data_IF_349917285867
#
_entry.id   IF_349917285867
#
_cell.length_a   1.000
_cell.length_b   1.000
_cell.length_c   1.000
_cell.angle_alpha   90.00
_cell.angle_beta   90.00
_cell.angle_gamma   90.00
#
_symmetry.space_group_name_H-M   'P 1'
#
loop_
_entity.id
_entity.type
_entity.pdbx_description
1 polymer ?
#
# COMPACT_ATOMS: atom_id res chain seq x y z
N UNK A 1 -4.69 22.06 -18.00
CA UNK A 1 -5.87 22.08 -17.30
C UNK A 1 -7.04 23.17 -18.66
N UNK A 2 -6.67 22.43 -19.72
CA UNK A 2 -7.72 22.55 -20.72
C UNK A 2 -8.79 21.46 -21.35
N UNK A 3 -9.64 21.06 -21.28
CA UNK A 3 -10.26 20.08 -22.11
C UNK A 3 -10.20 20.84 -23.11
N UNK A 4 -9.62 20.05 -24.37
CA UNK A 4 -9.59 20.43 -26.19
C UNK A 4 -10.84 20.12 -26.53
N UNK A 5 -11.80 19.14 -26.35
CA UNK A 5 -12.93 18.96 -26.48
C UNK A 5 -13.72 20.44 -26.79
N UNK A 6 -14.08 20.85 -25.35
CA UNK A 6 -14.67 22.01 -25.06
C UNK A 6 -14.24 23.47 -24.63
N UNK A 7 -13.00 23.75 -24.92
CA UNK A 7 -11.83 24.06 -25.16
C UNK A 7 -11.65 25.08 -23.57
N UNK A 8 -12.33 24.79 -22.60
CA UNK A 8 -12.99 25.21 -21.28
C UNK A 8 -11.48 24.57 -20.56
N UNK A 9 -11.40 25.48 -19.15
CA UNK A 9 -10.35 25.00 -18.13
C UNK A 9 -11.13 23.36 -17.45
N UNK A 10 -10.70 22.74 -17.42
CA UNK A 10 -10.70 21.44 -16.69
C UNK A 10 -10.20 21.24 -15.39
N UNK A 11 -10.61 19.93 -14.73
CA UNK A 11 -10.43 19.53 -13.40
C UNK A 11 -8.90 18.73 -14.11
N UNK A 12 -7.77 19.04 -13.15
CA UNK A 12 -6.60 18.25 -13.63
C UNK A 12 -6.68 16.72 -13.30
N UNK A 13 -7.54 16.63 -12.36
CA UNK A 13 -7.98 14.85 -11.71
C UNK A 13 -7.92 13.90 -13.34
N UNK A 14 -8.85 14.64 -14.24
CA UNK A 14 -9.29 14.09 -15.10
C UNK A 14 -8.54 12.71 -15.88
N UNK A 15 -6.89 13.01 -15.85
CA UNK A 15 -6.28 12.51 -16.47
C UNK A 15 -6.05 10.68 -15.57
N UNK A 16 -6.05 11.47 -14.33
CA UNK A 16 -5.78 10.15 -13.06
C UNK A 16 -6.60 9.58 -12.91
N UNK A 17 -7.86 9.74 -12.90
CA UNK A 17 -9.51 9.60 -12.99
C UNK A 17 -9.34 8.39 -13.31
N UNK A 18 -9.48 8.48 -14.80
CA UNK A 18 -9.66 7.88 -15.62
C UNK A 18 -8.96 6.62 -15.68
N UNK A 19 -7.48 6.94 -16.09
CA UNK A 19 -6.71 5.18 -15.65
C UNK A 19 -6.89 4.64 -14.30
N UNK A 20 -7.17 5.44 -13.03
CA UNK A 20 -7.89 4.40 -12.25
C UNK A 20 -8.95 4.01 -12.02
N UNK A 21 -9.87 4.71 -12.44
CA UNK A 21 -11.55 3.46 -13.45
C UNK A 21 -11.17 2.92 -14.17
N UNK A 22 -9.72 2.65 -15.19
CA UNK A 22 -9.44 1.87 -16.00
C UNK A 22 -9.29 0.56 -15.39
N UNK A 23 -8.02 0.72 -14.34
CA UNK A 23 -7.25 -0.38 -13.90
C UNK A 23 -8.15 -1.00 -12.30
N UNK A 24 -8.85 -0.45 -11.71
CA UNK A 24 -9.92 -0.94 -11.18
C UNK A 24 -11.36 -0.90 -11.28
N UNK A 25 -11.88 -0.74 -12.15
CA UNK A 25 -13.25 -1.00 -12.61
C UNK A 25 -14.06 -0.22 -11.86
N UNK A 26 -13.59 1.07 -11.16
CA UNK A 26 -14.59 1.77 -9.98
C UNK A 26 -15.29 3.06 -11.18
N UNK A 27 -16.46 3.85 -11.03
CA UNK A 27 -17.09 4.52 -11.36
C UNK A 27 -16.33 6.02 -11.56
N UNK A 28 -15.67 6.18 -10.72
CA UNK A 28 -15.19 7.33 -10.57
C UNK A 28 -13.53 7.25 -9.56
N UNK A 29 -13.17 8.06 -9.61
CA UNK A 29 -11.43 8.26 -8.39
C UNK A 29 -11.41 9.74 -8.08
N UNK A 30 -11.09 9.47 -6.93
CA UNK A 30 -10.19 11.17 -6.51
C UNK A 30 -8.72 10.64 -5.96
N UNK A 31 -8.14 11.68 -6.38
CA UNK A 31 -6.31 11.71 -5.79
C UNK A 31 -6.27 12.85 -5.19
N UNK A 32 -5.78 12.50 -3.55
CA UNK A 32 -5.37 13.62 -2.75
C UNK A 32 -3.51 13.29 -2.32
N UNK A 33 -3.15 14.08 -1.02
CA UNK A 33 -1.57 13.66 -1.27
C UNK A 33 -1.72 13.06 -0.26
N UNK A 34 -2.15 11.86 0.45
CA UNK A 34 -1.81 10.78 1.13
C UNK A 34 -3.40 10.26 1.75
N UNK A 35 -2.74 9.06 1.97
CA UNK A 35 -3.99 7.93 2.77
C UNK A 35 -4.81 8.43 4.03
N UNK A 36 -4.47 9.26 4.70
CA UNK A 36 -4.64 9.71 6.17
C UNK A 36 -6.11 10.82 6.23
N UNK A 37 -5.30 11.90 4.59
CA UNK A 37 -6.33 12.56 4.41
C UNK A 37 -7.74 11.89 3.37
N UNK A 38 -7.07 11.05 2.52
CA UNK A 38 -7.96 10.56 2.63
C UNK A 38 -9.44 9.75 2.88
N UNK A 39 -9.39 9.45 3.86
CA UNK A 39 -9.42 8.63 5.27
C UNK A 39 -10.26 9.96 6.12
N UNK A 40 -9.68 10.90 5.87
CA UNK A 40 -10.06 12.38 7.00
C UNK A 40 -11.03 12.83 6.20
N UNK A 41 -10.51 12.85 4.83
CA UNK A 41 -11.68 13.96 3.93
C UNK A 41 -13.15 13.10 4.00
N UNK A 42 -12.65 11.53 3.46
CA UNK A 42 -13.96 10.44 3.17
C UNK A 42 -15.46 10.83 4.79
N UNK A 43 -14.29 10.52 5.78
CA UNK A 43 -15.20 10.62 7.20
C UNK A 43 -15.78 11.81 7.60
N UNK A 44 -15.14 12.78 7.04
CA UNK A 44 -15.66 14.71 7.63
C UNK A 44 -16.65 14.69 6.84
N UNK A 45 -16.88 14.62 5.29
CA UNK A 45 -17.67 14.55 4.14
C UNK A 45 -18.60 13.62 4.42
N UNK A 46 -18.80 12.10 4.38
CA UNK A 46 -19.76 11.45 4.51
C UNK A 46 -20.56 11.02 5.94
N UNK A 47 -19.67 11.00 7.42
CA UNK A 47 -19.71 10.59 8.40
C UNK A 47 -19.79 11.64 9.88
N UNK A 48 -20.00 12.93 9.16
CA UNK A 48 -19.57 13.69 10.49
C UNK A 48 -20.87 14.00 11.27
N UNK A 49 -20.74 13.87 13.08
CA UNK A 49 -22.04 13.55 13.44
C UNK A 49 -22.37 12.97 13.63
N UNK A 50 -22.16 11.36 12.75
CA UNK A 50 -22.71 10.06 12.80
C UNK A 50 -21.59 8.58 12.99
N UNK A 51 -22.35 7.23 12.93
CA UNK A 51 -21.84 6.37 14.02
C UNK A 51 -20.99 5.83 12.64
N UNK A 52 -19.72 5.37 12.45
CA UNK A 52 -19.32 4.69 11.50
C UNK A 52 -18.51 2.99 12.37
N UNK A 53 -19.16 1.92 12.08
CA UNK A 53 -18.91 0.82 12.60
C UNK A 53 -17.56 0.25 12.12
N UNK A 54 -16.34 -0.16 12.66
CA UNK A 54 -15.39 -0.37 12.93
C UNK A 54 -15.02 -2.14 13.72
N UNK A 55 -14.51 -3.13 12.99
CA UNK A 55 -13.88 -3.96 13.89
C UNK A 55 -12.38 -3.76 15.28
N UNK A 56 -12.28 -4.21 16.19
CA UNK A 56 -11.37 -3.47 17.26
C UNK A 56 -10.28 -4.05 17.04
N UNK A 57 -10.26 -4.99 15.81
CA UNK A 57 -9.12 -5.81 15.78
C UNK A 57 -8.67 -5.09 14.49
N UNK A 58 -9.41 -4.19 13.63
CA UNK A 58 -8.96 -2.85 12.84
C UNK A 58 -8.36 -1.69 13.28
N UNK A 59 -8.73 -1.21 14.41
CA UNK A 59 -8.19 -0.11 15.38
C UNK A 59 -6.40 -0.16 15.03
N UNK A 60 -5.99 0.36 13.88
CA UNK A 60 -4.94 0.52 13.46
C UNK A 60 -4.32 1.39 14.24
N UNK A 61 -2.44 1.63 14.33
CA UNK A 61 -1.53 2.39 14.38
C UNK A 61 -0.79 2.13 12.84
N UNK A 62 -0.36 3.05 11.99
CA UNK A 62 0.60 2.88 11.15
C UNK A 62 1.86 4.29 11.14
N UNK A 63 2.53 3.56 10.27
CA UNK A 63 3.75 4.51 10.18
C UNK A 63 3.44 6.12 10.69
N UNK A 64 4.47 6.82 11.27
CA UNK A 64 4.40 7.85 12.16
C UNK A 64 3.48 7.97 12.84
N UNK A 65 3.31 7.36 13.81
CA UNK A 65 2.06 7.30 15.23
C UNK A 65 0.35 7.79 14.18
N UNK A 66 0.42 7.30 12.81
CA UNK A 66 -0.68 7.31 12.49
C UNK A 66 -1.81 6.44 13.30
N UNK A 67 -3.04 7.11 13.96
CA UNK A 67 -3.93 5.85 14.63
C UNK A 67 -5.40 6.24 13.82
N UNK A 68 -6.01 5.22 13.25
CA UNK A 68 -7.18 5.34 12.89
C UNK A 68 -8.54 5.99 13.51
N UNK A 69 -8.50 5.52 14.80
CA UNK A 69 -9.36 6.31 15.93
C UNK A 69 -9.35 8.04 16.21
N UNK A 70 -7.58 8.46 16.41
CA UNK A 70 -7.80 9.58 15.89
C UNK A 70 -8.18 10.63 15.09
N UNK A 71 -7.77 9.91 13.90
CA UNK A 71 -8.02 10.51 12.78
C UNK A 71 -9.81 10.42 12.43
N UNK A 72 -10.76 9.27 12.89
CA UNK A 72 -12.12 9.05 12.89
C UNK A 72 -12.54 10.61 13.83
N UNK A 73 -12.00 10.89 14.97
CA UNK A 73 -11.99 11.68 16.12
C UNK A 73 -11.81 13.32 15.60
N UNK A 74 -11.46 13.35 14.46
CA UNK A 74 -10.38 15.07 14.16
C UNK A 74 -11.65 14.85 12.48
N UNK A 75 -12.19 13.87 12.28
CA UNK A 75 -13.29 14.23 11.28
C UNK A 75 -14.51 14.35 11.62
N UNK A 76 -15.04 14.19 12.75
CA UNK A 76 -15.91 14.48 13.88
C UNK A 76 -17.05 13.32 13.15
N UNK A 77 -16.44 12.17 12.56
CA UNK A 77 -17.47 10.77 12.76
C UNK A 77 -16.92 10.23 14.11
N UNK A 78 -18.42 9.55 14.56
CA UNK A 78 -18.55 8.48 15.53
C UNK A 78 -17.94 7.35 15.70
N UNK A 79 -16.54 6.52 16.09
CA UNK A 79 -16.50 5.35 16.34
C UNK A 79 -17.27 4.82 16.68
N UNK A 80 -18.11 3.22 16.61
CA UNK A 80 -18.72 2.26 17.30
C UNK A 80 -17.91 1.32 17.17
N UNK A 81 -17.17 0.47 17.51
CA UNK A 81 -16.32 -0.41 17.68
C UNK A 81 -16.77 -1.64 17.80
N UNK A 82 -16.92 -3.05 17.44
CA UNK A 82 -17.03 -4.05 17.20
C UNK A 82 -16.23 -5.40 17.42
N UNK A 83 -16.95 -6.56 17.89
CA UNK A 83 -15.83 -7.83 18.10
C UNK A 83 -15.06 -7.04 19.02
N UNK A 84 -13.88 -8.16 18.96
CA UNK A 84 -12.71 -8.02 20.02
C UNK A 84 -11.70 -8.25 19.05
N UNK A 85 -10.42 -8.01 19.63
CA UNK A 85 -9.08 -8.20 19.21
C UNK A 85 -8.95 -8.74 17.68
N UNK A 86 -9.22 -9.96 18.48
CA UNK A 86 -8.73 -11.06 17.21
C UNK A 86 -9.65 -11.70 16.98
N UNK A 87 -11.22 -11.07 16.82
CA UNK A 87 -12.17 -12.44 16.26
C UNK A 87 -13.18 -11.52 16.44
N UNK A 88 -13.91 -10.65 14.88
CA UNK A 88 -15.43 -10.05 14.50
C UNK A 88 -15.64 -10.93 13.85
N UNK A 89 -17.57 -11.19 13.91
CA UNK A 89 -18.36 -12.18 13.48
C UNK A 89 -18.76 -10.84 12.41
N UNK A 90 -20.19 -11.31 11.80
CA UNK A 90 -20.72 -10.83 10.67
C UNK A 90 -22.23 -10.08 11.93
N UNK A 91 -22.57 -10.94 12.96
CA UNK A 91 -23.37 -10.57 13.96
C UNK A 91 -22.84 -9.69 15.12
N UNK A 92 -21.52 -9.42 15.37
CA UNK A 92 -21.67 -8.31 15.92
C UNK A 92 -21.85 -6.84 15.22
N UNK A 93 -21.80 -6.89 13.75
CA UNK A 93 -22.13 -5.48 13.42
C UNK A 93 -23.46 -5.46 13.00
N UNK A 94 -24.16 -6.68 12.93
CA UNK A 94 -25.80 -6.53 13.09
C UNK A 94 -26.40 -5.72 14.26
N UNK A 95 -25.58 -6.51 14.93
CA UNK A 95 -25.89 -6.34 16.99
C UNK A 95 -25.91 -4.77 17.23
N UNK A 96 -24.82 -4.37 16.77
CA UNK A 96 -24.08 -2.74 16.96
C UNK A 96 -25.22 -1.73 15.69
N UNK A 97 -25.71 -1.84 15.08
CA UNK A 97 -26.71 -1.45 14.08
C UNK A 97 -28.00 -1.26 14.81
N UNK A 98 -28.26 -2.36 15.13
CA UNK A 98 -29.78 -2.45 16.26
C UNK A 98 -29.47 -1.26 17.22
N UNK A 99 -28.52 -1.68 18.08
CA UNK A 99 -28.29 -1.30 18.82
C UNK A 99 -28.30 0.26 19.24
N UNK A 100 -27.37 1.45 18.02
CA UNK A 100 -27.44 1.96 17.89
C UNK A 100 -28.07 2.87 16.42
N UNK A 101 -29.09 2.18 16.26
CA UNK A 101 -30.47 2.21 15.11
C UNK A 101 -31.13 4.54 16.09
N UNK A 102 -31.04 4.20 17.04
CA UNK A 102 -31.91 5.40 17.47
C UNK A 102 -31.47 6.11 18.54
N UNK A 103 -29.67 5.93 18.54
CA UNK A 103 -28.70 7.06 18.97
C UNK A 103 -28.64 8.34 18.82
N UNK A 104 -28.21 9.37 19.30
CA UNK A 104 -27.53 10.24 19.26
C UNK A 104 -26.93 10.44 17.72
N UNK A 105 -25.46 9.44 17.41
CA UNK A 105 -25.17 9.08 16.43
C UNK A 105 -25.22 7.94 15.66
N UNK A 106 -26.56 8.21 15.33
CA UNK A 106 -26.54 6.60 14.32
C UNK A 106 -25.87 6.15 13.08
N UNK A 107 -25.28 4.55 13.27
CA UNK A 107 -24.46 4.45 12.15
C UNK A 107 -25.10 5.52 10.67
N UNK A 108 -24.20 5.11 9.67
CA UNK A 108 -24.04 5.72 8.21
C UNK A 108 -23.12 4.59 7.61
N UNK A 109 -22.25 4.53 8.25
CA UNK A 109 -21.01 3.42 7.50
C UNK A 109 -20.34 2.29 7.89
N UNK A 110 -20.35 1.25 7.89
CA UNK A 110 -19.63 0.24 7.99
C UNK A 110 -17.92 0.44 7.27
N UNK A 111 -16.91 0.32 8.09
CA UNK A 111 -15.36 0.36 7.38
C UNK A 111 -14.70 -0.84 8.30
N UNK A 112 -13.94 -0.79 6.72
CA UNK A 112 -13.17 -2.35 7.20
C UNK A 112 -11.25 -1.50 6.72
N UNK A 113 -10.68 -1.47 8.01
CA UNK A 113 -8.92 -1.09 7.33
C UNK A 113 -8.36 -2.51 7.88
N UNK A 114 -7.52 -2.65 6.48
CA UNK A 114 -6.55 -3.74 6.15
C UNK A 114 -6.10 -3.60 7.16
N UNK A 115 -5.02 -4.76 7.89
CA UNK A 115 -4.12 -4.71 8.59
C UNK A 115 -2.85 -4.89 7.59
N UNK A 116 -2.29 -3.35 7.22
CA UNK A 116 -1.12 -3.90 6.06
C UNK A 116 -0.05 -3.86 6.84
N UNK A 117 0.42 -3.53 7.76
CA UNK A 117 2.02 -3.30 8.72
C UNK A 117 1.82 -4.27 10.05
N UNK A 118 1.01 -5.06 10.28
CA UNK A 118 1.16 -6.28 11.19
C UNK A 118 0.12 -7.42 10.62
N UNK A 119 0.84 -8.66 11.53
CA UNK A 119 -0.31 -9.67 11.66
C UNK A 119 -0.99 -10.28 12.78
N UNK A 120 -2.01 -10.63 12.77
CA UNK A 120 -2.56 -11.52 14.11
C UNK A 120 -2.71 -13.02 13.71
N UNK A 121 -1.99 -13.47 14.29
CA UNK A 121 -1.28 -15.19 14.33
C UNK A 121 -2.56 -16.17 15.38
N UNK A 122 -3.34 -17.18 14.91
CA UNK A 122 -3.90 -17.61 16.04
C UNK A 122 -5.26 -18.06 15.91
N UNK A 123 -5.92 -17.70 16.95
CA UNK A 123 -7.69 -17.93 16.78
C UNK A 123 -8.26 -16.73 16.44
N UNK A 124 -8.03 -16.26 15.28
CA UNK A 124 -8.09 -15.06 14.42
C UNK A 124 -9.95 -14.62 13.75
N UNK A 125 -10.44 -13.86 13.28
CA UNK A 125 -11.52 -14.28 12.38
C UNK A 125 -12.04 -13.05 12.18
N UNK A 126 -12.70 -12.85 10.91
CA UNK A 126 -12.91 -11.24 10.29
C UNK A 126 -14.13 -11.41 9.86
N UNK A 127 -15.08 -10.69 9.37
CA UNK A 127 -16.27 -10.96 8.27
C UNK A 127 -15.27 -10.25 7.02
N UNK A 128 -15.30 -10.91 6.04
CA UNK A 128 -15.38 -10.74 4.77
C UNK A 128 -15.66 -9.66 4.29
N UNK A 129 -15.21 -9.37 3.15
CA UNK A 129 -16.14 -7.53 2.50
C UNK A 129 -17.19 -8.02 1.43
N UNK A 130 -18.01 -9.25 1.22
CA UNK A 130 -18.70 -9.75 0.79
C UNK A 130 -20.04 -9.72 1.83
N UNK A 131 -19.71 -10.36 3.32
CA UNK A 131 -20.44 -10.29 4.21
C UNK A 131 -21.01 -8.91 4.51
N UNK A 132 -19.95 -7.91 4.61
CA UNK A 132 -20.00 -6.80 5.16
C UNK A 132 -20.70 -5.92 4.31
N UNK A 133 -20.48 -6.26 2.73
CA UNK A 133 -21.73 -5.71 1.40
C UNK A 133 -22.99 -6.02 1.61
N UNK A 134 -23.42 -7.42 2.11
CA UNK A 134 -24.57 -7.80 2.63
C UNK A 134 -25.70 -6.78 3.94
N UNK A 135 -24.96 -7.16 4.56
CA UNK A 135 -25.49 -6.33 5.68
C UNK A 135 -25.18 -4.69 5.63
N UNK A 136 -24.15 -4.10 4.96
CA UNK A 136 -24.53 -2.49 4.58
C UNK A 136 -25.31 -2.28 3.91
N UNK A 137 -26.08 -3.09 2.45
CA UNK A 137 -27.07 -3.45 1.64
C UNK A 137 -28.57 -3.35 2.37
N UNK A 138 -28.37 -4.31 3.23
CA UNK A 138 -29.91 -4.79 4.01
C UNK A 138 -29.90 -3.55 5.17
N UNK A 139 -28.69 -2.87 5.37
CA UNK A 139 -29.41 -1.65 6.74
C UNK A 139 -29.08 -0.38 5.65
N UNK A 140 -28.96 -0.26 4.89
CA UNK A 140 -28.55 1.07 3.68
C UNK A 140 -27.68 1.93 4.19
N UNK A 141 -26.04 1.48 4.74
CA UNK A 141 -25.04 1.74 4.63
C UNK A 141 -24.67 1.70 3.99
N UNK A 142 -23.25 2.73 3.94
CA UNK A 142 -21.82 3.08 3.06
C UNK A 142 -21.30 2.05 3.38
N UNK A 143 -20.38 1.30 2.84
CA UNK A 143 -18.95 0.06 3.09
C UNK A 143 -18.00 1.34 1.90
N UNK A 144 -17.26 0.94 3.27
CA UNK A 144 -16.07 1.72 2.73
C UNK A 144 -14.94 0.54 3.26
N UNK A 145 -13.48 0.47 2.20
CA UNK A 145 -12.79 -0.67 2.29
C UNK A 145 -11.37 0.24 2.35
N UNK A 146 -10.63 0.46 3.30
CA UNK A 146 -9.29 0.80 3.72
C UNK A 146 -8.68 -0.48 3.46
N UNK A 147 -7.93 -0.69 2.01
CA UNK A 147 -7.11 -1.47 1.47
C UNK A 147 -5.56 -1.39 2.19
N UNK A 148 -5.13 -0.04 2.22
CA UNK A 148 -3.79 0.26 2.25
C UNK A 148 -2.83 -0.12 1.41
N UNK A 149 -2.45 -0.96 0.99
CA UNK A 149 -1.04 -1.13 -0.19
C UNK A 149 -1.41 -0.63 -1.44
N UNK A 150 -2.51 -0.75 -2.00
CA UNK A 150 -3.03 -0.01 -3.22
C UNK A 150 -2.36 -1.48 -4.35
N UNK A 151 -2.21 -2.53 -3.82
CA UNK A 151 -2.30 -3.31 -5.00
C UNK A 151 -3.02 -4.17 -5.97
N UNK A 152 -2.68 -3.76 -6.72
CA UNK A 152 -3.28 -3.97 -8.13
C UNK A 152 -3.21 -5.01 -8.78
N UNK A 153 -2.56 -5.95 -8.68
CA UNK A 153 -1.88 -7.25 -9.26
C UNK A 153 -1.73 -8.52 -7.70
N UNK A 154 -2.15 -9.71 -8.29
CA UNK A 154 -2.39 -10.67 -7.11
C UNK A 154 -1.05 -11.44 -6.48
N UNK A 155 -0.61 -10.58 -5.77
CA UNK A 155 0.33 -10.91 -4.78
C UNK A 155 0.68 -12.94 -4.40
N UNK A 156 -0.59 -13.37 -4.27
CA UNK A 156 0.03 -14.83 -4.53
C UNK A 156 0.29 -15.65 -5.80
N UNK A 157 0.04 -14.81 -6.87
CA UNK A 157 0.48 -15.21 -8.37
C UNK A 157 2.11 -15.29 -7.96
N UNK A 158 2.91 -14.50 -7.32
CA UNK A 158 4.64 -14.75 -7.04
C UNK A 158 4.81 -15.01 -5.83
N UNK A 159 4.01 -16.26 -5.08
CA UNK A 159 4.61 -16.44 -3.55
C UNK A 159 4.82 -16.15 -2.61
N UNK A 160 3.72 -14.85 -2.39
CA UNK A 160 3.49 -14.06 -1.30
C UNK A 160 2.12 -14.49 -0.96
N UNK A 161 1.95 -13.87 0.40
CA UNK A 161 0.05 -13.72 1.18
C UNK A 161 -0.62 -13.04 0.08
N UNK A 162 -1.99 -13.76 -0.15
CA UNK A 162 -3.00 -12.90 -0.98
C UNK A 162 -3.07 -11.27 -0.12
N UNK A 163 -2.69 -10.25 -1.15
CA UNK A 163 -3.12 -9.01 -0.51
C UNK A 163 -4.58 -8.41 -1.21
N UNK A 164 -5.25 -7.63 -0.36
CA UNK A 164 -6.20 -7.14 -0.80
C UNK A 164 -6.45 -6.24 -2.10
N UNK A 165 -7.08 -6.55 -3.40
CA UNK A 165 -6.99 -5.66 -4.19
C UNK A 165 -7.97 -4.65 -4.35
N UNK A 166 -8.31 -3.46 -4.76
CA UNK A 166 -9.38 -2.51 -5.10
C UNK A 166 -10.29 -3.10 -6.08
N UNK A 167 -10.28 -3.76 -7.00
CA UNK A 167 -10.64 -4.24 -8.21
C UNK A 167 -11.74 -5.36 -6.97
N UNK A 168 -11.10 -6.28 -6.63
CA UNK A 168 -11.97 -7.10 -5.40
C UNK A 168 -13.28 -7.04 -4.48
N UNK A 169 -12.28 -5.99 -4.08
CA UNK A 169 -13.25 -4.62 -2.65
C UNK A 169 -14.62 -4.78 -3.51
N UNK A 170 -14.63 -3.42 -4.83
CA UNK A 170 -15.53 -3.41 -5.01
C UNK A 170 -16.29 -4.27 -6.06
N UNK A 171 -15.61 -5.60 -6.60
CA UNK A 171 -16.88 -6.64 -7.20
C UNK A 171 -17.72 -6.97 -5.70
N UNK A 172 -16.80 -7.53 -4.72
CA UNK A 172 -17.67 -7.91 -3.37
C UNK A 172 -18.69 -7.04 -3.04
N UNK A 173 -18.93 -5.38 -3.62
CA UNK A 173 -19.98 -4.61 -3.22
C UNK A 173 -19.62 -3.57 -2.29
N UNK A 174 -17.99 -2.76 -1.92
CA UNK A 174 -17.60 -1.87 -1.43
C UNK A 174 -18.29 -0.51 -2.24
N UNK A 175 -18.73 0.61 -1.55
CA UNK A 175 -19.06 1.46 -1.88
C UNK A 175 -17.87 2.44 -2.42
N UNK A 176 -16.97 2.41 -1.92
CA UNK A 176 -15.72 3.14 -1.53
C UNK A 176 -14.94 2.24 -1.65
N UNK A 177 -13.19 2.30 -1.80
CA UNK A 177 -12.07 1.67 -1.53
C UNK A 177 -10.93 2.81 -1.17
N UNK A 178 -10.28 2.63 -0.56
CA UNK A 178 -9.38 3.87 -0.17
C UNK A 178 -7.60 3.19 0.09
N UNK A 179 -6.88 3.54 -0.53
CA UNK A 179 -5.19 3.19 -0.90
C UNK A 179 -4.33 3.97 -0.79
N UNK A 180 -3.01 4.04 -0.63
CA UNK A 180 -1.96 4.09 -0.54
C UNK A 180 -0.87 3.89 -2.47
N UNK A 181 -0.87 5.39 -2.73
CA UNK A 181 -0.22 5.29 -3.83
C UNK A 181 1.28 4.67 -4.21
N UNK A 182 2.21 4.76 -2.63
CA UNK A 182 3.75 4.59 -2.89
C UNK A 182 4.23 3.37 -2.57
N UNK A 183 2.90 2.65 -2.14
CA UNK A 183 3.40 1.35 -1.53
C UNK A 183 3.27 0.12 -2.95
N UNK A 184 2.50 -1.10 -2.81
CA UNK A 184 2.49 -2.18 -4.06
C UNK A 184 1.86 -1.15 -4.85
N UNK A 185 1.04 -0.33 -5.11
CA UNK A 185 0.77 0.57 -6.27
C UNK A 185 1.88 0.55 -7.11
N UNK A 186 3.06 1.09 -6.45
CA UNK A 186 4.59 1.64 -6.72
C UNK A 186 4.66 2.53 -7.10
N UNK A 187 3.96 3.97 -7.17
CA UNK A 187 3.75 5.17 -7.70
C UNK A 187 4.40 5.97 -6.77
N UNK A 188 3.57 7.23 -7.09
CA UNK A 188 4.39 8.57 -5.97
C UNK A 188 3.34 8.07 -4.36
N UNK A 189 3.43 9.00 -3.38
CA UNK A 189 2.47 9.44 -2.54
C UNK A 189 1.90 9.88 -2.68
N UNK A 190 0.48 9.37 -2.48
CA UNK A 190 -0.49 9.86 -2.88
C UNK A 190 -1.80 8.80 -2.00
N UNK A 191 -3.01 9.55 -1.61
CA UNK A 191 -3.91 9.16 -1.13
C UNK A 191 -5.05 8.59 -2.33
N UNK A 192 -5.43 7.33 -2.49
CA UNK A 192 -6.25 7.76 -3.53
C UNK A 192 -8.08 6.81 -3.06
N UNK A 193 -9.03 6.98 -3.63
CA UNK A 193 -10.43 6.64 -3.63
C UNK A 193 -10.85 6.32 -4.94
N UNK A 194 -11.47 5.26 -4.71
CA UNK A 194 -12.30 4.86 -5.93
C UNK A 194 -13.21 4.05 -5.62
N UNK A 195 -14.80 4.66 -6.71
CA UNK A 195 -15.94 3.71 -6.45
C UNK A 195 -17.34 4.71 -6.57
N UNK A 196 -18.21 4.54 -6.09
CA UNK A 196 -19.57 5.18 -6.59
C UNK A 196 -19.44 6.81 -6.70
N UNK A 197 -19.51 7.10 -8.32
CA UNK A 197 -19.32 8.15 -8.75
C UNK A 197 -20.11 9.33 -7.99
N UNK A 198 -21.26 8.87 -7.25
CA UNK A 198 -22.33 10.11 -6.65
C UNK A 198 -21.37 10.71 -5.26
N UNK A 199 -20.59 9.90 -4.73
CA UNK A 199 -19.62 9.72 -3.34
C UNK A 199 -18.40 10.80 -3.56
N UNK A 200 -17.90 10.09 -4.87
CA UNK A 200 -16.55 10.37 -5.11
C UNK A 200 -16.78 12.26 -5.69
N UNK A 201 -17.98 12.39 -6.29
CA UNK A 201 -18.67 13.78 -6.44
C UNK A 201 -18.90 14.72 -5.35
N UNK A 202 -19.37 13.84 -4.15
CA UNK A 202 -19.39 14.75 -2.76
C UNK A 202 -17.83 14.58 -2.56
N UNK A 203 -17.33 14.22 -2.29
CA UNK A 203 -16.14 14.40 -1.62
C UNK A 203 -15.40 15.45 -2.40
N UNK A 204 -15.33 15.24 -3.87
CA UNK A 204 -14.54 16.23 -4.72
C UNK A 204 -15.11 18.21 -4.36
N UNK A 205 -16.24 17.94 -4.21
CA UNK A 205 -16.82 19.24 -3.56
C UNK A 205 -17.03 20.00 -2.31
N UNK A 206 -16.30 19.05 -1.36
CA UNK A 206 -15.97 19.22 -0.18
C UNK A 206 -14.92 20.38 -0.10
N UNK A 207 -15.10 21.03 1.11
CA UNK A 207 -13.66 22.25 1.35
C UNK A 207 -12.57 21.27 1.31
N UNK A 208 -12.83 20.69 2.28
CA UNK A 208 -11.31 19.88 2.88
C UNK A 208 -10.34 19.21 1.67
N UNK A 209 -11.21 19.06 0.58
CA UNK A 209 -10.65 18.26 -1.07
C UNK A 209 -9.49 19.58 -1.85
N UNK A 210 -10.04 20.77 -1.30
CA UNK A 210 -9.12 21.68 -1.80
C UNK A 210 -7.69 21.77 -0.90
N UNK A 211 -8.20 21.47 0.43
CA UNK A 211 -6.88 21.20 1.04
C UNK A 211 -6.11 20.58 1.19
N UNK A 212 -6.67 18.96 0.74
CA UNK A 212 -5.37 17.72 0.80
C UNK A 212 -5.13 17.70 -0.84
N UNK A 213 -5.52 18.47 -1.80
CA UNK A 213 -5.50 18.25 -3.30
C UNK A 213 -3.91 17.92 -3.52
N UNK A 214 -3.88 16.74 -3.92
CA UNK A 214 -2.58 16.47 -4.81
C UNK A 214 -1.78 17.43 -5.69
N UNK A 215 -0.75 17.84 -5.58
CA UNK A 215 -0.10 18.72 -6.53
C UNK A 215 0.31 17.98 -7.79
N UNK A 216 0.80 18.40 -9.48
CA UNK A 216 0.75 18.11 -10.40
C UNK A 216 1.58 17.29 -10.66
N UNK A 217 3.24 17.41 -10.10
CA UNK A 217 4.32 16.11 -9.99
C UNK A 217 3.42 15.14 -9.52
N UNK A 218 3.09 14.69 -8.16
CA UNK A 218 2.50 13.69 -7.98
C UNK A 218 0.85 12.96 -8.87
N UNK A 219 0.20 13.95 -9.28
CA UNK A 219 -0.35 13.41 -10.62
C UNK A 219 0.34 13.14 -11.70
N UNK A 220 1.25 13.56 -12.12
CA UNK A 220 2.34 12.96 -13.30
C UNK A 220 2.89 11.35 -13.14
N UNK A 221 3.53 11.80 -11.83
CA UNK A 221 3.82 10.34 -11.47
C UNK A 221 2.97 9.12 -11.27
N UNK A 222 1.56 9.55 -11.02
CA UNK A 222 0.48 8.68 -10.90
C UNK A 222 0.60 8.30 -12.17
N UNK A 223 -0.60 9.04 -13.08
CA UNK A 223 -0.28 8.89 -14.50
C UNK A 223 0.38 7.72 -14.92
N UNK A 224 2.06 7.89 -15.11
CA UNK A 224 2.67 6.91 -15.67
C UNK A 224 3.09 6.11 -14.70
N UNK A 225 2.78 5.87 -13.15
CA UNK A 225 2.64 4.90 -13.28
C UNK A 225 1.14 3.59 -13.27
N UNK A 226 -0.16 4.20 -13.30
CA UNK A 226 -0.84 3.91 -14.34
C UNK A 226 -0.80 2.94 -15.76
N UNK A 227 0.05 4.11 -16.53
CA UNK A 227 -0.17 3.57 -18.04
C UNK A 227 0.52 2.45 -17.65
N UNK A 228 1.73 2.05 -17.27
CA UNK A 228 2.61 0.85 -16.97
C UNK A 228 1.54 -0.84 -16.82
N UNK A 229 0.60 -0.51 -15.69
CA UNK A 229 -0.45 -1.27 -15.34
C UNK A 229 -1.10 -1.81 -16.63
N UNK A 230 -1.45 -0.37 -17.52
CA UNK A 230 -2.35 -0.70 -18.90
C UNK A 230 -2.09 -1.37 -19.88
N UNK A 231 -0.76 -1.19 -19.84
CA UNK A 231 0.24 -1.50 -21.05
C UNK A 231 0.59 -2.85 -20.77
N UNK A 232 0.55 -3.51 -19.51
CA UNK A 232 0.88 -4.57 -19.23
C UNK A 232 2.45 -4.95 -18.87
N UNK A 233 2.51 -4.04 -18.67
CA UNK A 233 4.11 -4.07 -18.36
C UNK A 233 4.82 -3.20 -17.15
N UNK A 234 4.02 -3.77 -15.98
CA UNK A 234 4.35 -3.26 -14.20
C UNK A 234 5.25 -4.29 -13.88
N UNK A 235 5.36 -5.60 -14.43
CA UNK A 235 6.80 -6.45 -13.87
C UNK A 235 7.95 -6.05 -14.32
N UNK A 236 7.97 -5.26 -15.07
CA UNK A 236 9.16 -4.60 -16.08
C UNK A 236 9.47 -3.08 -15.49
N UNK A 237 8.48 -2.30 -15.50
CA UNK A 237 8.68 -0.99 -14.94
C UNK A 237 8.39 -0.53 -14.00
N UNK A 238 7.67 -1.01 -12.92
CA UNK A 238 7.48 -0.70 -11.61
C UNK A 238 8.43 -1.67 -10.81
N UNK A 239 9.04 -0.81 -9.66
CA UNK A 239 10.61 -0.90 -9.00
C UNK A 239 9.45 -2.14 -8.34
N UNK A 240 8.57 -2.02 -7.37
CA UNK A 240 8.16 -2.87 -6.54
C UNK A 240 7.94 -4.31 -7.24
N UNK A 241 7.40 -4.33 -8.31
CA UNK A 241 6.63 -5.63 -8.64
C UNK A 241 7.87 -6.28 -9.68
N UNK A 242 8.82 -5.42 -10.26
CA UNK A 242 10.09 -5.85 -11.06
C UNK A 242 10.97 -6.98 -9.62
N UNK A 243 10.94 -6.13 -8.42
CA UNK A 243 11.96 -6.83 -7.71
C UNK A 243 10.69 -7.94 -6.87
N UNK A 244 9.72 -8.14 -6.82
CA UNK A 244 8.82 -9.35 -6.39
C UNK A 244 8.59 -10.28 -7.08
N UNK A 245 8.18 -9.72 -8.19
CA UNK A 245 8.53 -10.73 -10.20
C UNK A 245 9.97 -11.80 -10.23
N UNK A 246 10.89 -10.90 -9.68
CA UNK A 246 12.24 -11.51 -10.26
C UNK A 246 12.45 -13.02 -9.97
N UNK A 247 12.72 -14.02 -10.48
CA UNK A 247 13.25 -14.92 -10.48
C UNK A 247 14.12 -15.22 -9.97
N UNK A 248 14.04 -16.73 -9.18
CA UNK A 248 15.23 -17.15 -8.06
C UNK A 248 16.29 -17.50 -8.53
N UNK A 249 16.07 -17.94 -9.83
CA UNK A 249 17.43 -18.10 -10.60
C UNK A 249 18.35 -17.23 -11.17
N UNK A 250 17.62 -16.48 -11.74
CA UNK A 250 18.47 -15.13 -12.07
C UNK A 250 18.78 -14.28 -11.27
N UNK A 251 18.56 -14.26 -10.01
CA UNK A 251 18.83 -13.80 -8.68
C UNK A 251 19.92 -14.47 -8.12
N UNK A 252 20.10 -15.64 -8.08
CA UNK A 252 21.30 -16.55 -8.24
C UNK A 252 22.23 -16.69 -9.29
N UNK A 253 21.95 -16.49 -10.16
CA UNK A 253 22.87 -16.36 -10.74
C UNK A 253 23.69 -14.79 -10.80
N UNK A 254 23.21 -13.76 -10.86
CA UNK A 254 23.85 -12.46 -10.55
C UNK A 254 24.71 -12.51 -8.90
N UNK A 255 24.22 -12.83 -8.08
CA UNK A 255 25.02 -13.16 -6.60
C UNK A 255 25.71 -13.63 -6.97
N UNK A 256 26.17 -15.12 -7.39
CA UNK A 256 27.11 -15.86 -7.94
C UNK A 256 28.47 -15.06 -8.88
N UNK A 257 27.83 -14.01 -9.86
CA UNK A 257 28.80 -13.42 -10.41
C UNK A 257 28.89 -12.56 -10.11
N UNK A 258 28.44 -11.16 -8.90
CA UNK A 258 29.54 -10.57 -8.22
C UNK A 258 30.20 -11.43 -7.12
N UNK A 259 29.81 -12.66 -6.26
CA UNK A 259 30.68 -12.91 -5.59
C UNK A 259 32.59 -13.37 -6.36
N UNK A 260 32.08 -14.07 -7.95
CA UNK A 260 33.04 -14.87 -8.75
C UNK A 260 34.25 -13.30 -8.68
N UNK A 261 33.87 -11.90 -9.20
CA UNK A 261 34.00 -10.50 -9.38
C UNK A 261 34.85 -10.45 -8.45
N UNK A 262 34.06 -10.76 -6.83
CA UNK A 262 35.05 -10.05 -5.89
C UNK A 262 36.13 -11.05 -5.09
N UNK A 263 36.07 -12.00 -5.33
CA UNK A 263 37.11 -13.17 -5.09
C UNK A 263 37.30 -13.62 -3.46
N UNK A 264 38.03 -13.59 -3.25
CA UNK A 264 38.58 -13.87 -1.62
C UNK A 264 37.72 -13.51 -0.25
N UNK A 265 36.60 -14.10 0.51
CA UNK A 265 35.97 -13.69 1.30
C UNK A 265 34.65 -12.76 0.74
N UNK A 266 34.49 -13.29 -0.47
CA UNK A 266 32.76 -13.13 -1.00
C UNK A 266 32.12 -14.65 -1.52
N UNK A 267 31.46 -14.54 -0.65
CA UNK A 267 30.37 -15.83 -0.93
C UNK A 267 28.68 -15.95 -1.36
N UNK A 268 28.08 -16.26 -1.65
CA UNK A 268 26.70 -16.41 -1.97
C UNK A 268 25.93 -17.12 -0.92
N UNK A 269 25.17 -17.08 0.43
CA UNK A 269 24.12 -17.50 1.04
C UNK A 269 22.56 -17.31 0.48
N UNK A 270 21.93 -18.43 1.09
CA UNK A 270 20.55 -18.69 1.48
C UNK A 270 19.97 -17.44 1.75
N UNK A 271 19.11 -16.65 1.64
CA UNK A 271 18.73 -15.71 2.24
C UNK A 271 17.06 -15.59 2.03
N UNK A 272 16.23 -14.47 2.49
CA UNK A 272 15.02 -13.93 2.25
C UNK A 272 14.82 -12.33 1.90
N UNK A 273 14.23 -11.88 0.82
CA UNK A 273 13.74 -10.35 0.71
C UNK A 273 12.32 -10.63 1.47
N UNK A 274 12.66 -9.10 1.98
CA UNK A 274 11.04 -8.62 3.06
C UNK A 274 10.23 -7.71 1.53
N UNK A 275 9.13 -7.58 1.87
CA UNK A 275 8.67 -6.75 1.09
C UNK A 275 8.76 -5.28 1.12
N UNK A 276 9.06 -5.22 2.49
CA UNK A 276 8.66 -3.62 2.85
C UNK A 276 8.26 -3.34 4.22
N UNK A 277 7.84 -2.25 5.02
CA UNK A 277 6.54 -1.52 5.53
C UNK A 277 5.36 -1.23 5.27
N UNK A 278 4.53 -1.63 5.65
CA UNK A 278 3.33 -1.33 5.14
C UNK A 278 2.30 -2.11 4.55
N UNK A 279 3.03 -2.69 3.38
CA UNK A 279 2.51 -4.02 3.05
C UNK A 279 2.95 -5.83 3.33
N UNK A 280 2.00 -6.32 3.25
CA UNK A 280 2.69 -8.01 3.24
C UNK A 280 3.22 -8.09 4.79
N UNK A 281 2.89 -7.91 5.99
CA UNK A 281 3.72 -8.26 6.93
C UNK A 281 4.04 -9.62 7.32
N UNK A 282 5.64 -9.77 7.11
CA UNK A 282 6.25 -10.47 7.57
C UNK A 282 6.07 -12.04 6.48
N UNK A 283 5.59 -11.48 5.19
CA UNK A 283 6.05 -11.83 4.13
C UNK A 283 7.26 -11.92 3.23
N UNK A 284 7.65 -12.90 2.98
CA UNK A 284 9.29 -13.16 2.86
C UNK A 284 9.24 -13.94 1.15
N UNK A 285 10.24 -13.63 0.51
CA UNK A 285 10.51 -14.04 -0.87
C UNK A 285 11.88 -14.78 -0.90
N UNK A 286 11.95 -15.98 -1.02
CA UNK A 286 13.21 -16.90 -0.99
C UNK A 286 14.48 -15.92 -2.16
N UNK A 287 15.68 -16.09 -1.33
CA UNK A 287 16.73 -14.75 -2.17
C UNK A 287 18.27 -15.46 -1.89
N UNK A 288 18.76 -15.76 -3.05
CA UNK A 288 20.61 -15.74 -3.17
C UNK A 288 20.96 -14.58 -3.02
N UNK A 289 21.92 -14.31 -1.56
CA UNK A 289 22.50 -12.76 -1.61
C UNK A 289 24.61 -12.97 -1.84
N UNK A 290 25.01 -12.28 -2.01
CA UNK A 290 26.40 -12.20 -1.67
C UNK A 290 26.55 -12.04 -0.41
N UNK A 291 27.15 -12.15 0.05
CA UNK A 291 27.72 -12.03 1.52
C UNK A 291 29.40 -11.58 1.79
N UNK A 292 30.15 -10.94 2.24
CA UNK A 292 30.79 -9.90 2.30
C UNK A 292 31.37 -10.60 4.31
N UNK A 293 32.31 -11.37 4.00
CA UNK A 293 33.03 -11.39 5.72
C UNK A 293 33.44 -10.08 5.78
N UNK A 294 34.28 -9.57 7.18
CA UNK A 294 34.44 -8.40 7.05
C UNK A 294 34.53 -8.49 8.92
N UNK A 295 35.75 -8.30 9.49
CA UNK A 295 36.08 -8.31 10.66
C UNK A 295 35.34 -7.18 11.56
N UNK A 296 35.09 -5.86 10.90
CA UNK A 296 34.21 -4.97 11.37
C UNK A 296 33.35 -4.42 10.10
N UNK A 297 32.12 -5.33 10.48
CA UNK A 297 30.67 -5.58 9.37
C UNK A 297 30.19 -3.88 9.49
N UNK A 298 29.88 -3.20 10.74
CA UNK A 298 29.99 -1.86 10.50
C UNK A 298 30.12 -0.65 10.13
N UNK A 299 32.05 -0.97 10.56
CA UNK A 299 32.68 0.60 10.08
C UNK A 299 32.52 -0.20 8.08
N UNK A 300 32.65 -0.99 8.09
CA UNK A 300 32.27 -1.69 6.01
C UNK A 300 31.45 -0.42 5.77
N UNK A 301 30.10 -0.88 6.49
CA UNK A 301 28.84 -1.00 6.02
C UNK A 301 28.58 0.99 6.46
N UNK A 302 29.49 1.77 7.37
CA UNK A 302 29.60 2.93 7.34
C UNK A 302 30.45 3.59 6.25
N UNK A 303 31.57 2.72 5.24
CA UNK A 303 32.30 3.33 4.54
C UNK A 303 31.80 3.10 2.80
N UNK A 304 30.49 1.94 2.87
CA UNK A 304 29.77 1.63 1.60
C UNK A 304 28.89 2.73 1.91
N UNK A 305 28.04 3.70 2.60
CA UNK A 305 27.12 4.71 2.57
C UNK A 305 28.01 6.15 2.42
N UNK A 306 29.39 6.23 2.54
CA UNK A 306 30.01 7.12 2.42
C UNK A 306 30.91 7.24 0.80
N UNK A 307 30.69 6.20 0.22
CA UNK A 307 31.19 6.00 -0.80
C UNK A 307 30.59 7.31 -2.37
N UNK A 308 31.25 7.35 -3.34
CA UNK A 308 30.79 8.12 -4.23
C UNK A 308 29.43 7.58 -4.68
N UNK A 309 29.28 6.33 -4.87
CA UNK A 309 27.86 5.70 -4.83
C UNK A 309 27.38 5.20 -3.67
N UNK A 310 26.18 5.57 -3.01
CA UNK A 310 26.19 4.92 -1.71
C UNK A 310 25.73 3.64 -1.66
N UNK A 311 26.05 2.74 -1.12
CA UNK A 311 25.42 1.96 -1.34
C UNK A 311 25.25 0.83 0.86
N UNK A 312 24.06 0.25 0.10
CA UNK A 312 22.97 0.42 1.89
C UNK A 312 23.33 -1.46 1.47
N UNK A 313 23.80 -1.75 3.00
CA UNK A 313 23.76 -3.42 3.10
C UNK A 313 23.25 -3.77 4.28
N UNK A 314 22.78 -5.34 4.49
CA UNK A 314 22.14 -5.50 5.95
C UNK A 314 23.67 -5.92 6.30
N UNK A 315 23.68 -6.17 7.51
CA UNK A 315 24.13 -6.66 8.38
C UNK A 315 23.53 -7.59 9.16
N UNK A 316 23.68 -9.23 9.11
CA UNK A 316 23.03 -10.33 9.49
C UNK A 316 24.43 -11.29 9.84
N UNK A 317 24.87 -12.00 11.07
CA UNK A 317 25.81 -12.78 11.96
C UNK A 317 26.95 -12.47 11.56
N UNK A 318 27.26 -10.73 11.34
CA UNK A 318 28.79 -10.59 11.17
C UNK A 318 28.95 -10.17 9.45
N UNK A 319 27.95 -11.16 8.58
CA UNK A 319 28.37 -10.82 7.55
C UNK A 319 27.61 -9.33 6.60
N UNK A 320 28.25 -8.62 5.83
CA UNK A 320 27.38 -8.39 4.96
C UNK A 320 26.50 -8.30 3.75
N UNK A 321 25.41 -8.04 3.74
CA UNK A 321 24.30 -8.88 2.65
C UNK A 321 23.66 -7.96 1.62
N UNK A 322 24.18 -8.35 0.34
CA UNK A 322 23.65 -7.62 -0.89
C UNK A 322 22.34 -8.80 -1.51
N UNK A 323 21.42 -7.83 -1.39
CA UNK A 323 20.31 -8.83 -2.25
C UNK A 323 20.37 -8.54 -4.13
N UNK A 324 20.89 -9.45 -4.97
CA UNK A 324 20.60 -8.55 -6.24
C UNK A 324 19.09 -8.20 -6.59
N UNK A 325 17.94 -8.58 -5.99
CA UNK A 325 16.65 -8.36 -5.84
C UNK A 325 16.49 -6.93 -5.60
N UNK A 326 17.58 -6.46 -4.95
CA UNK A 326 17.12 -4.41 -4.55
C UNK A 326 18.25 -3.92 -5.43
N UNK A 327 18.82 -4.56 -6.51
CA UNK A 327 19.62 -4.09 -7.18
C UNK A 327 19.34 -4.10 -8.59
N UNK A 328 19.28 -2.82 -9.52
CA UNK A 328 18.93 -3.20 -10.74
C UNK A 328 20.19 -3.82 -11.42
N UNK A 329 20.22 -4.32 -12.67
CA UNK A 329 21.26 -5.29 -13.53
C UNK A 329 21.70 -4.29 -13.92
N UNK A 330 21.45 -2.99 -14.70
CA UNK A 330 22.58 -1.96 -15.09
C UNK A 330 23.34 -1.36 -14.17
N UNK A 331 23.09 -1.51 -12.32
CA UNK A 331 23.90 -0.96 -10.86
C UNK A 331 24.66 -1.73 -10.96
N UNK A 332 25.52 -3.06 -11.64
CA UNK A 332 26.06 -4.25 -11.16
C UNK A 332 27.34 -3.99 -10.98
N UNK A 333 27.72 -2.83 -11.97
CA UNK A 333 29.22 -2.55 -12.59
C UNK A 333 29.57 -1.71 -10.88
N UNK A 334 28.34 -0.46 -10.72
CA UNK A 334 28.74 0.59 -9.79
C UNK A 334 28.46 -0.13 -8.68
N UNK A 335 28.01 -1.19 -8.29
CA UNK A 335 28.38 -2.01 -7.05
C UNK A 335 29.52 -2.64 -6.55
N UNK A 336 29.70 -3.49 -7.85
CA UNK A 336 31.26 -4.05 -7.70
C UNK A 336 32.14 -2.71 -7.36
N UNK A 337 32.39 -1.48 -8.35
CA UNK A 337 33.10 -0.82 -7.89
C UNK A 337 33.64 -0.24 -6.70
N UNK A 338 32.34 -0.09 -6.02
CA UNK A 338 32.10 0.74 -4.86
C UNK A 338 32.51 -0.61 -3.62
N UNK A 339 32.36 -1.73 -3.86
CA UNK A 339 33.21 -3.00 -3.23
C UNK A 339 34.22 -3.28 -3.29
N UNK A 340 35.01 -2.86 -4.24
CA UNK A 340 36.00 -3.00 -4.58
C UNK A 340 37.32 -1.84 -3.74
N UNK A 341 36.23 -0.47 -4.04
CA UNK A 341 37.16 0.55 -3.03
C UNK A 341 37.12 0.24 -1.74
N UNK A 342 36.30 -0.24 -1.08
CA UNK A 342 35.72 0.11 0.49
C UNK A 342 36.89 -1.32 0.73
N UNK A 343 36.98 -2.32 0.28
CA UNK A 343 38.45 -3.25 0.76
C UNK A 343 39.70 -3.40 0.28
N UNK A 344 39.90 -2.38 -0.64
CA UNK A 344 41.30 -1.92 -0.74
C UNK A 344 41.95 -1.43 0.43
#
# INVERSE_FOLDING_TARGET
EYVLESGKRGSRHVHGEKLLCAVTGAEAALVVNNNAAALLLLLTALARGRGVILSRGQLVEIGGGFRLPEVMEQSGAQLIEVGTTNRTRPADYERAIAAQANSAAPPVMLMRAHASNFKQIGFTGSASISELAAIARAHRLLLVDDIGSGALLNTAAYGLDPEPMAQDSLRAGADLVVFSGDKLLGGPQAGIIVGKRALIGQLSRHPLARAVRADKLCLAALVATLEHYLRGEALEQIPVWRMIAMPLADIAARAQAWAAALGAGAETVAAESLVGGGSLPGAALPSRVLALVADNPDALAGRLRAAAVPVIARIHEGQLLFDPRTVFPDQDQALLAALREVRS
#
